data_IF_415405773047
#
_entry.id   IF_415405773047
#
_cell.length_a   1.000
_cell.length_b   1.000
_cell.length_c   1.000
_cell.angle_alpha   90.00
_cell.angle_beta   90.00
_cell.angle_gamma   90.00
#
_symmetry.space_group_name_H-M   'P 1'
#
loop_
_entity.id
_entity.type
_entity.pdbx_description
1 polymer ?
#
# COMPACT_ATOMS: atom_id res chain seq x y z
N UNK A 1 -13.93 11.92 9.33
CA UNK A 1 -14.48 11.01 8.42
C UNK A 1 -14.92 9.64 8.99
N UNK A 2 -16.18 9.45 9.57
CA UNK A 2 -16.50 8.12 10.60
C UNK A 2 -17.18 7.15 10.04
N UNK A 3 -17.53 7.16 8.59
CA UNK A 3 -18.38 6.50 7.54
C UNK A 3 -17.52 5.22 7.27
N UNK A 4 -17.88 3.96 7.59
CA UNK A 4 -16.87 2.74 7.09
C UNK A 4 -17.36 2.40 5.68
N UNK A 5 -16.03 2.81 4.99
CA UNK A 5 -16.00 2.46 3.22
C UNK A 5 -16.26 0.73 2.97
N UNK A 6 -16.05 0.03 4.12
CA UNK A 6 -16.51 -1.66 3.56
C UNK A 6 -17.84 -1.96 3.73
N UNK A 7 -18.62 -1.25 4.52
CA UNK A 7 -19.75 -1.66 4.79
C UNK A 7 -20.75 -0.74 4.20
N UNK A 8 -20.41 0.72 3.80
CA UNK A 8 -20.72 1.14 2.67
C UNK A 8 -20.49 0.59 1.24
N UNK A 9 -19.46 -0.37 1.03
CA UNK A 9 -19.63 -1.05 -0.71
C UNK A 9 -20.82 -2.03 -0.34
N UNK A 10 -20.79 -3.08 0.73
CA UNK A 10 -21.47 -4.10 0.95
C UNK A 10 -23.15 -3.78 0.91
N UNK A 11 -23.41 -2.53 1.68
CA UNK A 11 -24.81 -1.83 1.03
C UNK A 11 -24.78 -1.25 -0.28
N UNK A 12 -24.16 -0.98 -1.19
CA UNK A 12 -24.49 -0.55 -2.29
C UNK A 12 -24.45 -2.16 -3.52
N UNK A 13 -24.15 -3.43 -2.81
CA UNK A 13 -24.08 -4.45 -3.22
C UNK A 13 -25.40 -4.99 -3.47
N UNK A 14 -26.25 -4.52 -2.49
CA UNK A 14 -27.93 -4.61 -1.54
C UNK A 14 -28.51 -3.81 -2.47
N UNK A 15 -27.96 -2.94 -3.41
CA UNK A 15 -29.10 -1.92 -4.15
C UNK A 15 -29.53 -0.92 -3.21
N UNK A 16 -28.87 -0.40 -2.36
CA UNK A 16 -29.28 0.39 -1.63
C UNK A 16 -29.02 1.95 -2.00
N UNK A 17 -30.18 3.01 -2.22
CA UNK A 17 -30.15 3.80 -3.11
C UNK A 17 -29.38 4.99 -2.58
N UNK A 18 -29.24 5.43 -0.96
CA UNK A 18 -28.97 5.97 0.02
C UNK A 18 -27.75 5.78 0.05
N UNK A 19 -27.04 4.52 0.11
CA UNK A 19 -25.72 4.05 -0.27
C UNK A 19 -24.90 4.44 -1.43
N UNK A 20 -25.66 4.23 -2.34
CA UNK A 20 -25.04 4.82 -3.79
C UNK A 20 -24.99 6.47 -3.95
N UNK A 21 -25.64 6.94 -2.83
CA UNK A 21 -25.35 8.66 -3.15
C UNK A 21 -24.15 8.95 -2.40
N UNK A 22 -24.03 8.76 -1.11
CA UNK A 22 -23.15 9.04 -0.44
C UNK A 22 -21.49 8.40 -0.49
N UNK A 23 -21.60 7.28 -1.25
CA UNK A 23 -20.47 6.87 -1.99
C UNK A 23 -19.86 8.05 -3.21
N UNK A 24 -20.82 8.23 -3.72
CA UNK A 24 -20.34 9.41 -4.80
C UNK A 24 -20.22 10.57 -4.74
N UNK A 25 -20.90 11.07 -3.47
CA UNK A 25 -20.44 11.73 -2.70
C UNK A 25 -18.82 11.93 -2.19
N UNK A 26 -18.57 10.86 -1.54
CA UNK A 26 -17.71 10.54 -0.82
C UNK A 26 -16.39 10.48 -1.97
N UNK A 27 -16.67 10.21 -3.31
CA UNK A 27 -15.15 9.94 -4.19
C UNK A 27 -15.02 11.71 -4.74
N UNK A 28 -15.79 12.38 -4.67
CA UNK A 28 -14.75 13.87 -4.42
C UNK A 28 -15.28 14.37 -3.17
N UNK A 29 -14.37 14.28 -2.06
CA UNK A 29 -14.65 14.44 -1.22
C UNK A 29 -14.01 16.09 -0.58
N UNK A 30 -12.93 16.49 -1.09
CA UNK A 30 -12.99 18.13 -0.85
C UNK A 30 -14.25 18.98 -1.49
N UNK A 31 -14.67 18.71 -2.62
CA UNK A 31 -15.94 19.31 -2.86
C UNK A 31 -17.17 19.38 -2.25
N UNK A 32 -17.80 17.96 -1.64
CA UNK A 32 -18.37 17.35 -0.37
C UNK A 32 -17.79 18.78 0.71
N UNK A 33 -16.83 18.56 1.40
CA UNK A 33 -16.37 19.22 2.18
C UNK A 33 -16.27 21.18 2.32
N UNK A 34 -16.28 21.20 0.87
CA UNK A 34 -16.10 22.72 0.47
C UNK A 34 -17.85 23.29 0.52
N UNK A 35 -18.64 22.63 0.15
CA UNK A 35 -20.09 22.59 0.09
C UNK A 35 -20.67 22.64 1.33
N UNK A 36 -20.43 21.93 2.26
CA UNK A 36 -20.78 21.52 3.72
C UNK A 36 -20.38 23.18 4.78
N UNK A 37 -18.80 23.30 4.38
CA UNK A 37 -18.19 24.74 4.99
C UNK A 37 -18.92 25.75 4.45
N UNK A 38 -19.32 25.47 3.03
CA UNK A 38 -20.03 27.47 2.92
C UNK A 38 -21.28 27.15 3.27
N UNK A 39 -22.22 25.93 2.78
CA UNK A 39 -23.38 25.71 3.41
C UNK A 39 -23.52 26.44 5.36
N UNK A 40 -23.04 25.41 5.89
CA UNK A 40 -22.52 26.06 7.53
C UNK A 40 -21.97 27.40 7.90
N UNK A 41 -21.54 28.01 6.91
CA UNK A 41 -21.08 29.25 7.41
C UNK A 41 -21.95 30.16 6.88
N UNK A 42 -22.42 29.96 5.41
CA UNK A 42 -24.00 30.67 5.29
C UNK A 42 -25.01 30.94 6.26
N UNK A 43 -25.44 29.55 6.52
CA UNK A 43 -26.19 29.40 7.65
C UNK A 43 -25.98 30.26 8.85
N UNK A 44 -24.88 30.00 9.42
CA UNK A 44 -24.33 30.80 10.72
C UNK A 44 -24.44 32.32 10.21
N UNK A 45 -23.97 32.91 9.63
CA UNK A 45 -23.93 34.05 9.22
C UNK A 45 -25.62 34.57 8.96
N UNK A 46 -26.04 34.03 7.84
CA UNK A 46 -27.43 34.27 7.91
C UNK A 46 -28.25 34.59 9.04
N UNK A 47 -28.33 33.10 10.02
CA UNK A 47 -29.00 33.11 11.18
C UNK A 47 -29.03 34.60 11.83
N UNK A 48 -27.69 34.57 12.35
CA UNK A 48 -26.77 35.86 13.30
C UNK A 48 -27.26 37.57 12.72
N UNK A 49 -27.46 37.66 11.22
CA UNK A 49 -27.32 39.00 10.32
C UNK A 49 -28.79 39.11 10.59
N UNK A 50 -29.64 37.79 10.32
CA UNK A 50 -30.72 38.08 10.82
C UNK A 50 -31.62 38.08 12.30
N UNK A 51 -30.76 37.43 13.64
CA UNK A 51 -31.15 37.56 14.56
C UNK A 51 -30.83 39.13 15.09
N UNK A 52 -30.00 39.44 14.03
CA UNK A 52 -29.39 40.91 14.11
C UNK A 52 -30.55 41.99 14.30
N UNK A 53 -30.92 41.82 13.13
CA UNK A 53 -32.01 42.92 12.41
C UNK A 53 -32.78 42.70 12.95
N UNK A 54 -33.45 41.41 13.65
CA UNK A 54 -35.28 41.62 15.01
C UNK A 54 -34.52 41.98 16.06
N UNK A 55 -33.44 41.79 16.68
CA UNK A 55 -33.28 42.84 17.63
C UNK A 55 -33.30 44.12 17.88
N UNK A 56 -32.37 44.59 16.98
CA UNK A 56 -32.85 46.21 16.58
C UNK A 56 -34.09 46.62 16.20
N UNK A 57 -34.82 45.73 15.90
CA UNK A 57 -36.51 46.10 15.44
C UNK A 57 -37.11 46.09 16.86
N UNK A 58 -36.92 45.48 17.19
CA UNK A 58 -38.27 45.00 18.59
C UNK A 58 -37.64 45.05 19.98
N UNK A 59 -36.43 45.01 20.22
CA UNK A 59 -35.76 45.80 21.63
C UNK A 59 -35.23 47.18 21.20
N UNK A 60 -34.15 47.26 20.83
CA UNK A 60 -32.89 48.45 20.55
C UNK A 60 -31.98 48.42 20.04
N UNK A 61 -30.78 49.11 19.53
CA UNK A 61 -29.29 49.11 19.46
C UNK A 61 -28.68 48.27 20.67
N UNK A 62 -29.09 48.62 21.62
CA UNK A 62 -28.47 48.38 22.84
C UNK A 62 -28.83 46.45 23.80
N UNK A 63 -29.94 45.82 22.35
CA UNK A 63 -29.72 44.43 22.86
C UNK A 63 -28.90 43.90 21.66
N UNK A 64 -28.30 44.62 20.33
CA UNK A 64 -27.16 43.73 19.70
C UNK A 64 -26.36 42.96 20.29
N UNK A 65 -25.75 43.50 21.42
CA UNK A 65 -24.82 42.55 22.51
C UNK A 65 -24.91 41.62 22.90
N UNK A 66 -25.98 41.23 23.67
CA UNK A 66 -26.60 40.48 24.06
C UNK A 66 -27.60 39.52 23.10
N UNK A 67 -28.24 39.82 22.06
CA UNK A 67 -28.21 38.88 21.22
C UNK A 67 -27.08 38.07 20.25
N UNK A 68 -26.13 39.06 20.53
CA UNK A 68 -24.45 38.33 19.57
C UNK A 68 -24.69 36.82 19.76
N UNK A 69 -23.99 37.33 21.48
CA UNK A 69 -23.38 36.39 22.83
C UNK A 69 -24.12 35.42 22.72
N UNK A 70 -25.93 35.56 22.89
CA UNK A 70 -27.12 34.42 22.75
C UNK A 70 -27.06 33.54 21.77
N UNK A 71 -26.99 34.03 20.18
CA UNK A 71 -26.86 33.18 19.54
C UNK A 71 -25.79 32.64 19.00
N UNK A 72 -24.29 33.45 19.66
CA UNK A 72 -23.21 32.11 19.77
C UNK A 72 -23.55 31.14 20.30
N UNK A 73 -24.04 31.35 21.62
CA UNK A 73 -23.95 29.98 22.18
C UNK A 73 -24.81 29.09 21.47
N UNK A 74 -25.75 28.98 21.54
CA UNK A 74 -26.69 28.80 20.45
C UNK A 74 -26.32 28.11 18.94
N UNK A 75 -25.77 28.49 18.43
CA UNK A 75 -25.28 27.98 17.06
C UNK A 75 -24.03 27.05 17.44
N UNK A 76 -23.07 27.19 18.42
CA UNK A 76 -21.91 26.45 18.58
C UNK A 76 -22.73 25.06 19.43
N UNK A 77 -23.65 25.23 20.31
CA UNK A 77 -23.89 24.13 21.00
C UNK A 77 -25.25 23.44 19.62
N UNK A 78 -26.14 23.94 18.98
CA UNK A 78 -26.84 23.29 18.03
C UNK A 78 -26.95 23.24 16.98
N UNK A 79 -25.91 23.71 16.29
CA UNK A 79 -25.55 23.94 15.03
C UNK A 79 -23.79 23.42 14.62
N UNK A 80 -23.08 23.24 15.63
CA UNK A 80 -21.24 23.24 15.65
C UNK A 80 -21.19 21.97 16.28
N UNK A 81 -21.26 21.97 17.57
CA UNK A 81 -21.13 20.55 17.97
C UNK A 81 -21.82 19.78 18.68
N UNK A 82 -23.15 19.96 18.87
CA UNK A 82 -23.86 18.44 19.27
C UNK A 82 -24.40 17.80 17.56
N UNK A 83 -24.55 18.59 16.34
CA UNK A 83 -24.85 17.82 15.18
C UNK A 83 -23.58 16.80 14.90
N UNK A 84 -22.49 17.82 14.66
CA UNK A 84 -20.91 16.67 14.69
C UNK A 84 -20.51 15.19 15.30
N UNK A 85 -21.25 15.98 16.60
CA UNK A 85 -21.14 14.76 17.86
C UNK A 85 -22.04 13.73 16.99
N UNK A 86 -23.15 13.97 17.38
CA UNK A 86 -24.15 12.54 16.55
C UNK A 86 -23.92 12.23 15.10
N UNK A 87 -23.22 13.23 14.20
CA UNK A 87 -22.98 12.46 13.15
C UNK A 87 -21.61 11.72 13.34
N UNK A 88 -20.20 11.89 14.32
CA UNK A 88 -19.43 11.03 14.49
C UNK A 88 -19.69 9.59 14.95
N UNK A 89 -21.10 9.30 15.95
CA UNK A 89 -21.41 8.71 16.46
C UNK A 89 -22.66 7.26 15.74
N UNK A 90 -23.04 8.16 14.87
CA UNK A 90 -24.35 7.84 13.96
C UNK A 90 -23.84 7.96 12.66
N UNK A 91 -22.89 7.82 12.02
CA UNK A 91 -22.41 8.31 10.53
C UNK A 91 -23.50 7.73 9.30
N UNK A 92 -24.45 6.66 9.32
CA UNK A 92 -24.88 6.17 8.10
C UNK A 92 -26.63 7.17 8.50
N UNK A 93 -26.89 7.02 9.97
CA UNK A 93 -28.53 7.63 10.24
C UNK A 93 -27.84 9.16 9.55
N UNK A 94 -27.48 10.05 9.58
CA UNK A 94 -27.07 11.05 9.29
C UNK A 94 -27.10 11.28 7.77
N UNK A 95 -25.90 10.84 7.02
CA UNK A 95 -25.50 10.76 6.29
C UNK A 95 -26.61 10.23 4.90
N UNK A 96 -27.53 9.30 5.04
CA UNK A 96 -28.18 8.78 3.81
C UNK A 96 -29.09 9.90 4.00
N UNK A 97 -29.72 10.60 4.69
CA UNK A 97 -30.80 11.25 5.00
C UNK A 97 -30.33 12.81 3.87
N UNK A 98 -29.09 13.27 4.51
CA UNK A 98 -28.42 14.69 4.36
C UNK A 98 -28.02 14.21 2.71
N UNK A 99 -27.58 13.17 2.21
CA UNK A 99 -26.96 12.83 1.03
C UNK A 99 -28.41 13.16 -0.19
N UNK A 100 -29.33 13.09 0.22
CA UNK A 100 -30.80 13.67 -0.93
C UNK A 100 -30.61 15.34 -0.74
N UNK A 101 -30.51 15.84 0.14
CA UNK A 101 -30.31 17.33 0.01
C UNK A 101 -28.65 18.05 -0.99
N UNK A 102 -27.61 17.00 -0.14
CA UNK A 102 -26.27 17.48 -0.79
C UNK A 102 -25.59 17.44 -1.76
N UNK A 103 -26.60 16.01 -2.24
CA UNK A 103 -26.06 15.73 -3.81
C UNK A 103 -26.47 17.04 -4.64
N UNK A 104 -27.86 17.24 -5.13
CA UNK A 104 -28.17 18.52 -5.96
C UNK A 104 -27.15 19.74 -5.58
N UNK A 105 -27.18 20.05 -4.00
CA UNK A 105 -26.42 21.54 -3.88
C UNK A 105 -25.72 21.31 -4.03
N UNK A 106 -24.65 20.40 -4.05
CA UNK A 106 -23.19 20.07 -4.36
C UNK A 106 -23.24 20.64 -5.96
N UNK A 107 -23.94 20.01 -6.57
CA UNK A 107 -23.83 19.86 -8.07
C UNK A 107 -24.09 22.00 -8.23
N UNK A 108 -24.99 22.05 -7.56
CA UNK A 108 -25.36 24.02 -7.54
C UNK A 108 -24.11 24.79 -7.18
N UNK A 109 -23.56 24.21 -6.34
CA UNK A 109 -22.03 25.16 -5.44
C UNK A 109 -20.95 24.88 -6.26
N UNK A 110 -21.05 24.06 -7.21
CA UNK A 110 -19.43 23.08 -7.63
C UNK A 110 -18.98 24.74 -8.21
N UNK A 111 -19.51 25.21 -9.07
CA UNK A 111 -18.42 27.02 -9.48
C UNK A 111 -18.27 27.61 -8.47
N UNK A 112 -18.67 28.00 -7.88
CA UNK A 112 -17.89 28.21 -6.33
C UNK A 112 -17.25 27.57 -5.29
N UNK A 113 -17.39 26.72 -5.28
CA UNK A 113 -16.00 25.52 -4.63
C UNK A 113 -14.95 25.78 -5.41
N UNK A 114 -14.95 25.59 -6.77
CA UNK A 114 -14.05 25.69 -7.23
C UNK A 114 -13.53 27.30 -7.15
N UNK A 115 -13.81 27.84 -7.27
CA UNK A 115 -13.53 29.84 -7.32
C UNK A 115 -12.79 29.50 -6.08
N UNK A 116 -13.53 29.12 -4.56
CA UNK A 116 -12.55 29.24 -3.33
C UNK A 116 -11.61 28.63 -3.20
N UNK A 117 -11.37 27.21 -3.73
CA UNK A 117 -10.37 26.32 -4.13
C UNK A 117 -9.16 26.65 -4.74
N UNK A 118 -9.55 27.64 -5.89
CA UNK A 118 -8.49 28.39 -6.78
C UNK A 118 -7.60 29.60 -5.85
N UNK A 119 -8.71 30.30 -5.40
CA UNK A 119 -8.34 31.25 -4.67
C UNK A 119 -7.33 30.56 -3.39
N UNK A 120 -7.89 29.89 -2.66
CA UNK A 120 -7.03 29.42 -1.67
C UNK A 120 -5.31 28.81 -1.89
N UNK A 121 -5.47 28.40 -3.06
CA UNK A 121 -4.21 27.61 -3.59
C UNK A 121 -3.14 28.66 -4.31
N UNK A 122 -3.96 29.81 -4.45
CA UNK A 122 -3.56 30.58 -5.49
C UNK A 122 -2.77 31.71 -4.23
N UNK A 123 -3.47 32.05 -3.11
CA UNK A 123 -2.47 32.57 -1.34
C UNK A 123 -2.06 31.18 -0.43
N UNK A 124 -1.97 30.14 -0.93
CA UNK A 124 -1.07 28.93 -0.17
C UNK A 124 0.13 29.38 -1.19
N UNK A 125 -0.17 29.31 -2.71
CA UNK A 125 1.34 29.65 -3.20
C UNK A 125 1.99 30.69 -3.20
N UNK A 126 1.31 32.04 -2.41
CA UNK A 126 2.40 32.78 -2.33
C UNK A 126 3.07 32.62 -1.33
N UNK A 127 2.71 32.24 -0.23
CA UNK A 127 3.30 31.45 0.86
C UNK A 127 4.29 30.26 0.87
N UNK A 128 4.47 30.47 -0.30
CA UNK A 128 5.53 28.90 -1.11
C UNK A 128 5.32 27.97 -1.07
N UNK A 129 4.09 27.57 -0.39
CA UNK A 129 3.47 26.03 -0.20
C UNK A 129 2.62 25.73 -1.25
N UNK A 130 3.44 24.47 -1.95
CA UNK A 130 3.07 24.00 -3.41
C UNK A 130 2.10 22.70 -2.97
N UNK A 131 0.83 22.82 -2.95
CA UNK A 131 -0.18 21.80 -2.50
C UNK A 131 0.25 20.71 -3.36
N UNK A 132 0.37 21.16 -4.90
CA UNK A 132 0.84 19.77 -5.54
C UNK A 132 1.56 18.56 -5.45
N UNK A 133 2.92 18.73 -4.41
CA UNK A 133 3.66 18.14 -4.07
C UNK A 133 3.41 17.10 -3.25
N UNK A 134 2.41 16.86 -2.05
CA UNK A 134 1.74 16.38 -1.56
C UNK A 134 0.86 15.24 -2.28
N UNK A 135 0.24 15.40 -3.11
CA UNK A 135 -0.57 14.39 -4.32
C UNK A 135 0.55 13.81 -5.10
N UNK A 136 1.96 13.63 -5.03
CA UNK A 136 2.80 13.17 -5.81
C UNK A 136 4.10 12.15 -4.72
N UNK A 137 3.87 12.34 -3.16
CA UNK A 137 4.47 11.36 -2.74
C UNK A 137 4.01 9.97 -3.05
N UNK A 138 5.07 9.42 -3.88
CA UNK A 138 4.86 7.88 -4.43
C UNK A 138 5.48 7.06 -3.16
N UNK A 139 4.16 6.33 -2.40
CA UNK A 139 4.51 5.40 -1.53
C UNK A 139 6.26 4.95 -1.12
N UNK A 140 6.99 5.33 -0.24
CA UNK A 140 8.31 4.95 0.15
C UNK A 140 7.77 3.53 0.71
N UNK A 141 8.76 2.47 0.39
CA UNK A 141 9.14 1.25 1.05
C UNK A 141 8.25 1.19 2.34
N UNK A 142 8.74 1.59 3.10
CA UNK A 142 9.17 1.61 4.15
C UNK A 142 7.48 1.68 4.88
N UNK A 143 6.94 3.31 4.04
CA UNK A 143 5.32 3.72 4.57
C UNK A 143 4.65 2.47 4.25
N UNK A 144 4.69 1.79 2.83
CA UNK A 144 3.93 0.64 2.57
C UNK A 144 4.28 -0.58 3.30
N UNK A 145 5.56 -1.20 4.09
CA UNK A 145 5.38 -1.68 5.28
C UNK A 145 4.80 -1.50 5.88
N UNK A 146 4.50 -0.76 6.54
CA UNK A 146 4.15 0.11 7.52
C UNK A 146 2.43 -0.41 7.71
N UNK A 147 1.67 -0.35 6.32
CA UNK A 147 0.36 -0.19 6.07
C UNK A 147 0.22 -1.57 6.08
N UNK A 148 1.13 -2.37 5.04
CA UNK A 148 1.08 -3.75 5.43
C UNK A 148 0.70 -4.65 6.76
N UNK A 149 1.57 -4.22 7.51
CA UNK A 149 1.42 -4.50 8.74
C UNK A 149 0.14 -4.14 9.53
N UNK A 150 -0.55 -2.71 9.41
CA UNK A 150 -1.48 -2.79 9.69
C UNK A 150 -2.63 -3.27 8.70
N UNK A 151 -2.58 -3.64 8.63
CA UNK A 151 -3.48 -4.38 7.43
C UNK A 151 -4.00 -5.58 7.83
N UNK A 152 -5.34 -6.12 7.54
CA UNK A 152 -5.53 -7.60 8.04
C UNK A 152 -4.81 -8.92 7.38
N UNK A 153 -4.10 -8.50 6.64
CA UNK A 153 -3.58 -9.51 5.81
C UNK A 153 -2.88 -10.71 6.54
N UNK A 154 -3.19 -11.92 5.69
CA UNK A 154 -3.06 -13.22 6.55
C UNK A 154 -1.37 -13.26 6.63
N UNK A 155 -0.61 -13.93 7.81
CA UNK A 155 0.61 -13.37 8.07
C UNK A 155 1.26 -14.04 7.15
N UNK A 156 1.08 -15.15 6.23
CA UNK A 156 1.87 -16.17 5.23
C UNK A 156 1.83 -14.77 4.27
N UNK A 157 0.72 -13.89 3.48
CA UNK A 157 1.12 -13.39 2.49
C UNK A 157 1.85 -11.97 3.41
N UNK A 158 1.71 -11.51 4.33
CA UNK A 158 2.63 -10.52 4.94
C UNK A 158 3.65 -10.53 4.59
N UNK A 159 4.39 -12.15 5.03
CA UNK A 159 5.82 -12.52 5.45
C UNK A 159 6.35 -12.46 3.27
N UNK A 160 5.82 -12.85 2.68
CA UNK A 160 6.19 -12.94 1.35
C UNK A 160 6.31 -11.53 1.18
N UNK A 161 4.94 -10.92 0.85
CA UNK A 161 5.57 -9.45 0.38
C UNK A 161 6.50 -8.51 1.07
N UNK A 162 6.66 -8.87 1.89
CA UNK A 162 7.65 -8.24 2.91
C UNK A 162 9.22 -8.88 2.11
N UNK A 163 9.10 -9.88 1.87
CA UNK A 163 10.42 -10.65 1.61
C UNK A 163 10.48 -10.16 -0.08
N UNK A 164 9.12 -9.59 -0.82
CA UNK A 164 10.12 -9.05 -1.72
C UNK A 164 10.45 -7.53 -1.88
N UNK A 165 10.32 -6.59 -1.02
CA UNK A 165 10.91 -5.73 -0.92
C UNK A 165 12.24 -5.63 0.13
N UNK A 166 12.87 -6.84 0.74
CA UNK A 166 14.02 -6.93 1.26
C UNK A 166 14.61 -7.54 0.11
N UNK A 167 14.53 -8.52 -1.43
CA UNK A 167 15.19 -8.40 -2.38
C UNK A 167 15.98 -7.22 -2.46
N UNK A 168 14.90 -5.84 -2.96
CA UNK A 168 15.89 -4.84 -3.69
C UNK A 168 17.57 -4.53 -3.23
N UNK A 169 17.35 -4.89 -1.67
CA UNK A 169 18.75 -4.93 -0.91
C UNK A 169 19.92 -6.03 -0.63
N UNK A 170 18.92 -7.05 -0.82
CA UNK A 170 19.79 -8.63 -1.11
C UNK A 170 20.80 -8.50 -2.18
N UNK A 171 21.90 -9.25 -1.75
CA UNK A 171 22.90 -9.58 -2.66
C UNK A 171 22.95 -11.18 -3.12
N UNK A 172 23.83 -11.09 -3.64
CA UNK A 172 23.63 -13.06 -4.06
C UNK A 172 24.68 -13.42 -2.23
N UNK A 173 25.74 -12.99 -1.80
CA UNK A 173 26.23 -12.91 -0.82
C UNK A 173 25.17 -13.08 0.09
N UNK A 174 25.03 -12.89 0.70
CA UNK A 174 23.67 -12.67 1.07
C UNK A 174 22.58 -14.06 1.77
N UNK A 175 22.26 -14.73 0.75
CA UNK A 175 21.43 -15.99 0.38
C UNK A 175 22.58 -17.33 -0.54
N UNK A 176 23.49 -16.91 -0.58
CA UNK A 176 24.52 -18.01 -0.68
C UNK A 176 24.94 -19.08 -0.20
N UNK A 177 24.56 -20.41 -0.49
CA UNK A 177 25.08 -21.76 0.60
C UNK A 177 26.83 -21.67 0.66
N UNK A 178 27.54 -20.96 1.84
CA UNK A 178 28.61 -21.44 2.36
C UNK A 178 29.41 -22.15 1.66
N UNK A 179 30.95 -21.88 1.08
CA UNK A 179 31.62 -22.70 0.74
C UNK A 179 31.99 -23.82 1.40
N UNK A 180 32.11 -23.98 2.28
CA UNK A 180 32.65 -25.11 3.27
C UNK A 180 31.13 -26.05 3.85
N UNK A 181 30.16 -25.80 3.19
CA UNK A 181 28.51 -26.32 3.57
C UNK A 181 28.54 -27.40 1.90
N UNK A 182 29.32 -26.99 1.00
CA UNK A 182 29.10 -27.25 -0.21
C UNK A 182 29.15 -29.03 -0.60
N UNK A 183 28.50 -30.02 -0.79
CA UNK A 183 28.59 -30.67 -1.19
C UNK A 183 28.68 -31.09 -2.08
N UNK A 184 30.49 -31.42 -2.75
CA UNK A 184 30.70 -31.98 -3.97
C UNK A 184 31.25 -33.17 -4.27
N UNK A 185 31.68 -33.75 -5.78
CA UNK A 185 32.77 -34.76 -5.73
C UNK A 185 34.00 -34.40 -6.39
N UNK A 186 35.09 -35.29 -5.41
CA UNK A 186 36.22 -35.05 -6.43
C UNK A 186 36.48 -35.69 -7.80
N UNK A 187 36.98 -35.09 -9.00
CA UNK A 187 37.12 -35.61 -10.12
C UNK A 187 38.35 -36.62 -10.19
N UNK A 188 39.56 -36.25 -9.25
CA UNK A 188 40.83 -36.83 -8.86
C UNK A 188 40.17 -38.40 -8.03
N UNK A 189 39.33 -38.41 -7.30
CA UNK A 189 39.46 -40.01 -6.83
C UNK A 189 38.68 -40.59 -7.39
N UNK A 190 38.83 -42.41 -7.15
CA UNK A 190 38.61 -43.19 -8.07
C UNK A 190 37.17 -43.25 -8.30
N UNK A 191 36.96 -44.21 -9.63
CA UNK A 191 35.82 -44.39 -9.74
C UNK A 191 34.99 -45.20 -8.95
N UNK A 192 35.49 -45.76 -8.04
CA UNK A 192 34.40 -46.54 -6.99
C UNK A 192 34.17 -45.60 -5.85
N UNK A 193 35.13 -45.04 -5.55
CA UNK A 193 34.73 -43.75 -4.39
C UNK A 193 33.63 -42.45 -5.21
N UNK A 194 33.67 -42.20 -6.29
CA UNK A 194 32.61 -41.21 -6.70
C UNK A 194 31.61 -42.10 -7.29
N UNK A 195 31.29 -43.11 -7.77
CA UNK A 195 30.55 -43.99 -7.32
C UNK A 195 29.51 -44.18 -6.05
N UNK A 196 30.55 -44.18 -5.16
CA UNK A 196 29.87 -44.10 -4.16
C UNK A 196 29.26 -43.22 -3.30
N UNK A 197 30.03 -41.70 -3.38
CA UNK A 197 29.59 -41.32 -3.00
C UNK A 197 28.13 -40.48 -3.97
N UNK A 198 27.84 -40.49 -5.18
CA UNK A 198 27.16 -40.12 -5.66
C UNK A 198 25.87 -40.98 -5.45
N UNK A 199 26.22 -42.13 -4.99
CA UNK A 199 25.03 -42.65 -4.16
C UNK A 199 24.53 -41.83 -3.36
N UNK A 200 25.00 -41.58 -2.29
CA UNK A 200 24.84 -40.82 -1.32
C UNK A 200 24.42 -39.74 -1.23
N UNK A 201 24.65 -38.71 -2.25
CA UNK A 201 23.94 -37.33 -2.80
C UNK A 201 22.59 -37.40 -2.77
N UNK A 202 21.96 -36.45 -2.28
CA UNK A 202 20.63 -36.29 -2.79
C UNK A 202 20.33 -34.85 -3.46
N UNK A 203 21.06 -34.21 -4.23
CA UNK A 203 21.09 -33.00 -4.80
C UNK A 203 20.48 -33.08 -5.83
N UNK A 204 20.23 -31.68 -6.42
CA UNK A 204 19.61 -31.76 -8.10
C UNK A 204 20.71 -31.71 -9.03
N UNK A 205 21.41 -30.79 -8.44
CA UNK A 205 22.55 -30.25 -9.05
C UNK A 205 23.80 -30.35 -8.24
N UNK A 206 25.10 -31.32 -8.27
CA UNK A 206 25.91 -31.69 -7.70
C UNK A 206 27.72 -31.24 -8.74
N UNK A 207 27.89 -30.27 -8.07
CA UNK A 207 29.12 -29.62 -8.07
C UNK A 207 30.02 -30.99 -7.96
N UNK A 208 30.72 -30.92 -9.37
CA UNK A 208 32.69 -31.73 -9.58
C UNK A 208 33.01 -30.72 -9.83
N UNK A 209 34.53 -31.16 -8.92
CA UNK A 209 35.92 -30.40 -8.90
C UNK A 209 36.63 -31.25 -8.78
N UNK A 210 38.33 -30.41 -8.70
CA UNK A 210 39.44 -31.05 -8.74
C UNK A 210 39.88 -30.23 -8.08
N UNK A 211 40.78 -31.13 -6.89
CA UNK A 211 41.35 -30.80 -5.84
C UNK A 211 40.63 -29.88 -4.61
N UNK A 212 40.35 -28.61 -4.74
CA UNK A 212 38.90 -27.63 -4.02
C UNK A 212 37.57 -27.33 -4.53
N UNK A 213 36.95 -26.75 -4.25
CA UNK A 213 35.59 -26.44 -4.03
C UNK A 213 35.97 -25.23 -5.13
N UNK A 214 37.03 -24.50 -5.35
CA UNK A 214 37.50 -23.54 -5.86
C UNK A 214 37.57 -23.52 -7.73
N UNK A 215 38.13 -25.16 -7.83
CA UNK A 215 38.31 -25.38 -9.07
C UNK A 215 37.04 -26.51 -9.41
N UNK A 216 36.06 -26.10 -10.11
CA UNK A 216 34.64 -25.82 -10.51
C UNK A 216 34.82 -26.63 -11.75
N UNK A 217 34.78 -27.89 -12.16
CA UNK A 217 34.55 -28.66 -13.58
C UNK A 217 33.68 -28.61 -14.26
N UNK A 218 32.30 -28.58 -13.84
CA UNK A 218 30.56 -28.09 -13.87
C UNK A 218 30.16 -28.87 -13.07
N UNK A 219 28.31 -29.55 -13.04
CA UNK A 219 27.66 -29.78 -12.31
C UNK A 219 27.15 -30.83 -13.18
N UNK A 220 26.88 -31.85 -12.24
CA UNK A 220 25.83 -33.39 -12.76
C UNK A 220 24.60 -32.97 -12.27
N UNK A 221 23.55 -33.07 -12.70
CA UNK A 221 22.15 -32.88 -12.98
C UNK A 221 21.84 -34.80 -12.36
N UNK A 222 21.06 -34.45 -11.16
CA UNK A 222 20.17 -36.09 -10.73
C UNK A 222 19.72 -36.93 -11.85
N UNK A 223 19.21 -36.22 -12.83
CA UNK A 223 19.08 -37.19 -14.10
C UNK A 223 19.62 -37.59 -14.41
N UNK A 224 21.06 -36.70 -15.15
CA UNK A 224 22.22 -37.38 -15.44
C UNK A 224 23.45 -38.34 -14.72
N UNK A 225 23.10 -38.45 -13.58
CA UNK A 225 23.50 -38.83 -12.36
C UNK A 225 23.35 -40.64 -12.50
N UNK A 226 21.61 -40.43 -12.32
CA UNK A 226 21.30 -42.01 -12.64
C UNK A 226 21.86 -42.51 -13.84
N UNK A 227 21.18 -42.12 -15.06
CA UNK A 227 21.71 -42.61 -16.58
C UNK A 227 23.49 -42.86 -16.19
N UNK A 228 24.70 -42.24 -15.47
CA UNK A 228 26.02 -42.55 -15.48
C UNK A 228 25.62 -43.54 -14.12
N UNK A 229 25.37 -43.81 -13.22
CA UNK A 229 24.94 -45.04 -12.41
C UNK A 229 24.50 -46.17 -13.04
N UNK A 230 23.51 -46.45 -13.53
CA UNK A 230 23.10 -47.24 -14.45
C UNK A 230 24.32 -48.18 -15.70
N UNK A 231 25.13 -47.62 -16.03
CA UNK A 231 26.28 -48.02 -16.73
C UNK A 231 27.00 -49.34 -16.22
N UNK A 232 26.79 -50.24 -16.63
CA UNK A 232 28.23 -51.21 -15.95
C UNK A 232 29.48 -51.26 -16.29
N UNK A 233 29.70 -50.74 -16.83
CA UNK A 233 31.17 -49.53 -16.48
C UNK A 233 31.46 -48.45 -16.42
N UNK A 234 31.03 -48.06 -15.22
CA UNK A 234 31.42 -46.17 -15.03
C UNK A 234 32.64 -46.18 -15.54
N UNK A 235 32.65 -44.64 -16.10
CA UNK A 235 34.15 -44.26 -16.52
C UNK A 235 33.95 -42.99 -16.25
N UNK A 236 35.68 -42.24 -15.88
CA UNK A 236 35.38 -40.74 -15.51
C UNK A 236 35.44 -40.09 -16.84
N UNK A 237 35.66 -40.45 -17.85
CA UNK A 237 35.66 -39.94 -19.48
C UNK A 237 33.63 -39.94 -19.54
N UNK A 238 32.93 -40.88 -19.60
CA UNK A 238 32.14 -40.42 -19.65
C UNK A 238 31.25 -39.51 -18.50
N UNK A 239 31.66 -39.41 -17.92
CA UNK A 239 31.11 -39.01 -16.24
C UNK A 239 31.37 -37.38 -16.97
N UNK A 240 32.64 -36.94 -17.83
CA UNK A 240 32.64 -35.45 -18.54
C UNK A 240 31.80 -35.42 -19.41
N UNK A 241 31.16 -36.02 -20.22
CA UNK A 241 30.52 -35.90 -21.18
C UNK A 241 29.06 -35.45 -20.82
N UNK A 242 28.32 -35.96 -19.16
CA UNK A 242 27.54 -35.69 -18.64
C UNK A 242 27.55 -34.33 -18.22
N UNK A 243 28.53 -33.59 -17.66
CA UNK A 243 28.83 -32.60 -16.95
C UNK A 243 28.36 -31.06 -18.12
N UNK A 244 27.75 -30.17 -17.09
CA UNK A 244 26.85 -29.23 -17.65
C UNK A 244 27.67 -27.76 -16.80
N UNK A 245 28.06 -27.18 -17.84
CA UNK A 245 29.06 -26.38 -17.80
C UNK A 245 28.68 -25.23 -16.99
N UNK A 246 29.59 -24.58 -15.57
CA UNK A 246 28.93 -23.84 -14.72
C UNK A 246 28.72 -22.00 -14.71
N UNK A 247 27.42 -21.82 -14.37
CA UNK A 247 27.39 -20.24 -14.31
C UNK A 247 28.19 -19.39 -13.62
N UNK A 248 28.69 -18.44 -13.39
CA UNK A 248 29.82 -17.36 -12.32
C UNK A 248 29.21 -16.22 -12.35
N UNK A 249 28.87 -15.61 -11.45
CA UNK A 249 28.33 -14.67 -10.50
C UNK A 249 28.64 -13.85 -9.78
N UNK A 250 29.28 -12.39 -9.60
CA UNK A 250 29.42 -11.95 -8.55
C UNK A 250 28.84 -11.98 -6.70
N UNK A 251 29.39 -11.97 -6.28
CA UNK A 251 28.73 -11.74 -4.91
C UNK A 251 28.01 -10.84 -4.36
N UNK A 252 28.40 -9.49 -5.12
CA UNK A 252 27.98 -8.64 -4.61
C UNK A 252 26.61 -8.02 -5.62
N UNK A 253 26.44 -9.02 -6.68
CA UNK A 253 25.21 -9.06 -7.64
C UNK A 253 23.83 -8.70 -7.05
N UNK A 254 23.40 -7.62 -7.00
CA UNK A 254 21.80 -7.65 -6.63
C UNK A 254 20.92 -8.77 -6.69
N UNK A 255 20.29 -9.50 -6.22
CA UNK A 255 19.46 -10.68 -6.21
C UNK A 255 17.64 -10.14 -7.32
N UNK A 256 17.36 -8.95 -7.43
CA UNK A 256 16.66 -8.59 -8.63
C UNK A 256 17.07 -9.29 -9.83
N UNK A 257 18.46 -8.77 -10.22
CA UNK A 257 18.74 -9.36 -11.61
C UNK A 257 18.80 -10.79 -11.65
N UNK A 258 18.82 -12.03 -10.98
CA UNK A 258 18.98 -13.39 -11.04
C UNK A 258 17.55 -13.95 -11.48
N UNK A 259 16.76 -13.28 -11.27
CA UNK A 259 15.77 -14.05 -11.52
C UNK A 259 15.42 -14.44 -12.88
N UNK A 260 15.75 -13.39 -14.03
CA UNK A 260 15.48 -13.39 -15.50
C UNK A 260 17.07 -14.73 -15.97
N UNK A 261 17.51 -15.03 -15.11
CA UNK A 261 18.66 -15.89 -15.15
C UNK A 261 18.58 -17.30 -15.15
N UNK A 262 17.58 -17.61 -14.29
CA UNK A 262 17.27 -19.13 -13.97
C UNK A 262 16.34 -19.13 -14.45
N UNK A 263 15.63 -19.16 -15.60
CA UNK A 263 14.54 -19.34 -16.49
C UNK A 263 14.60 -19.32 -17.68
#
# INVERSE_FOLDING_TARGET
>A
MAINRYRLKHLVKERNKSARRVTKLLERTDRLLGVILIGNNFTHTLATAIATVIAIRIWSESAVLAVTVFMTIIMIIFAEVMPKTIAALKPESIAFPASYFLKPLSKILSPLVTLVTLVSNGVTKLFGINLNDAEKEELKPEELRTLLQTSRVPKRQENMLMGIFDMDHLSVNDVMIPKNEIVGIDLKDDIQTIVKNLNKVRYTYIPLYKDTIDNISGFLSSNRKADFLSLEKPSKTLLKTLVENPLFIPENTPLRYNYLIFN
#
